data_IF_521455820486
#
_entry.id   IF_521455820486
#
_cell.length_a   1.000
_cell.length_b   1.000
_cell.length_c   1.000
_cell.angle_alpha   90.00
_cell.angle_beta   90.00
_cell.angle_gamma   90.00
#
_symmetry.space_group_name_H-M   'P 1'
#
loop_
_entity.id
_entity.type
_entity.pdbx_description
1 polymer ?
#
# COMPACT_ATOMS: atom_id res chain seq x y z
N UNK A 1 -15.87 8.49 -2.01
CA UNK A 1 -16.41 7.29 -2.34
C UNK A 1 -15.39 6.60 -2.23
N UNK A 2 -15.93 5.14 -2.19
CA UNK A 2 -14.93 3.98 -1.48
C UNK A 2 -15.03 3.37 -2.87
N UNK A 3 -13.29 2.76 -3.81
CA UNK A 3 -13.26 2.46 -4.94
C UNK A 3 -12.61 0.93 -4.49
N UNK A 4 -12.91 -0.17 -4.84
CA UNK A 4 -12.76 -1.39 -4.35
C UNK A 4 -12.40 -2.62 -5.34
N UNK A 5 -11.56 -3.60 -5.25
CA UNK A 5 -11.35 -4.61 -5.80
C UNK A 5 -12.31 -5.58 -5.94
N UNK A 6 -12.34 -6.35 -6.72
CA UNK A 6 -13.12 -7.85 -7.45
C UNK A 6 -13.58 -8.59 -5.91
N UNK A 7 -12.02 -8.39 -5.09
CA UNK A 7 -11.78 -10.04 -4.01
C UNK A 7 -13.22 -10.63 -3.58
N UNK A 8 -13.00 -11.59 -2.86
CA UNK A 8 -14.63 -12.62 -2.58
C UNK A 8 -15.35 -12.14 -1.29
N UNK A 9 -14.14 -11.80 -0.48
CA UNK A 9 -14.09 -10.71 0.52
C UNK A 9 -14.98 -9.48 0.76
N UNK A 10 -14.55 -9.08 -0.34
CA UNK A 10 -14.87 -7.74 -0.98
C UNK A 10 -16.63 -7.17 -1.17
N UNK A 11 -17.53 -8.59 -1.41
CA UNK A 11 -18.75 -8.37 -1.97
C UNK A 11 -19.78 -7.63 -1.01
N UNK A 12 -19.46 -7.62 0.21
CA UNK A 12 -19.98 -7.17 1.24
C UNK A 12 -19.91 -6.00 1.83
N UNK A 13 -18.93 -4.96 1.36
CA UNK A 13 -18.63 -3.24 2.10
C UNK A 13 -19.93 -2.81 1.53
N UNK A 14 -20.99 -2.91 2.16
CA UNK A 14 -21.74 -1.54 2.06
C UNK A 14 -21.38 -0.69 3.67
N UNK A 15 -20.69 0.73 3.39
CA UNK A 15 -20.60 1.16 4.41
C UNK A 15 -21.77 2.28 4.52
N UNK A 16 -22.57 2.41 5.52
CA UNK A 16 -23.27 3.48 5.18
C UNK A 16 -23.07 5.19 5.00
N UNK A 17 -23.54 5.92 4.09
CA UNK A 17 -23.35 7.15 3.46
C UNK A 17 -22.21 6.94 2.51
N UNK A 18 -21.31 6.00 2.10
CA UNK A 18 -20.76 6.34 1.22
C UNK A 18 -20.69 5.40 -0.04
N UNK A 19 -20.58 6.14 -1.34
CA UNK A 19 -20.71 5.50 -2.47
C UNK A 19 -19.83 4.90 -2.80
N UNK A 20 -20.05 3.04 -3.20
CA UNK A 20 -18.92 1.88 -3.57
C UNK A 20 -19.06 1.72 -5.01
N UNK A 21 -17.75 1.69 -5.03
CA UNK A 21 -17.53 1.34 -7.01
C UNK A 21 -16.77 0.54 -6.95
N UNK A 22 -16.99 -0.90 -7.68
CA UNK A 22 -15.88 -1.33 -7.86
C UNK A 22 -15.10 -1.78 -9.20
N UNK A 23 -13.83 -2.22 -9.46
CA UNK A 23 -13.35 -2.47 -10.69
C UNK A 23 -13.76 -2.90 -11.05
N UNK A 24 -13.86 -3.16 -12.64
CA UNK A 24 -14.04 -4.28 -13.91
C UNK A 24 -13.41 -4.99 -13.37
N UNK A 25 -13.90 -6.60 -14.19
CA UNK A 25 -13.35 -7.87 -13.96
C UNK A 25 -11.57 -7.66 -14.37
N UNK A 26 -10.77 -8.36 -13.42
CA UNK A 26 -9.36 -8.22 -14.14
C UNK A 26 -8.31 -7.07 -14.12
N UNK A 27 -9.11 -5.88 -13.83
CA UNK A 27 -8.26 -4.51 -13.99
C UNK A 27 -7.25 -3.97 -12.81
N UNK A 28 -7.72 -4.78 -12.15
CA UNK A 28 -7.32 -4.72 -10.19
C UNK A 28 -5.59 -4.29 -10.40
N UNK A 29 -4.94 -4.78 -11.10
CA UNK A 29 -3.24 -4.40 -11.58
C UNK A 29 -3.39 -3.11 -12.11
N UNK A 30 -4.18 -3.41 -12.86
CA UNK A 30 -4.40 -1.81 -13.70
C UNK A 30 -4.94 -0.51 -13.40
N UNK A 31 -5.69 -0.73 -12.68
CA UNK A 31 -6.23 0.46 -12.02
C UNK A 31 -5.98 0.72 -10.20
N UNK A 32 -5.97 -0.39 -9.43
CA UNK A 32 -5.56 -0.06 -8.14
C UNK A 32 -4.62 0.77 -8.28
N UNK A 33 -4.57 2.49 -7.55
CA UNK A 33 -3.62 2.40 -7.18
C UNK A 33 -2.27 2.01 -6.17
N UNK A 34 -2.69 1.01 -5.24
CA UNK A 34 -2.34 0.25 -4.29
C UNK A 34 -0.95 -0.84 -5.39
N UNK A 35 -1.21 -1.18 -6.19
CA UNK A 35 -0.90 -1.85 -7.16
C UNK A 35 -0.42 -1.32 -8.29
N UNK A 36 -0.44 -0.25 -8.61
CA UNK A 36 0.29 0.55 -9.48
C UNK A 36 1.70 1.10 -9.22
N UNK A 37 2.14 1.73 -7.51
CA UNK A 37 3.08 1.76 -7.02
C UNK A 37 3.54 2.29 -6.06
N UNK A 38 2.17 2.18 -5.19
CA UNK A 38 2.44 2.40 -3.61
C UNK A 38 2.56 1.18 -3.16
N UNK A 39 2.63 -0.21 -3.35
CA UNK A 39 2.82 -1.09 -2.75
C UNK A 39 4.38 -1.55 -3.54
N UNK A 40 4.76 -1.39 -4.88
CA UNK A 40 6.12 -0.94 -5.26
C UNK A 40 7.22 -0.23 -3.84
N UNK A 41 6.34 1.53 -3.46
CA UNK A 41 7.57 1.94 -2.73
C UNK A 41 7.31 1.47 -1.55
N UNK A 42 6.62 1.14 -0.95
CA UNK A 42 6.59 0.46 0.34
C UNK A 42 7.22 -0.92 0.60
N UNK A 43 6.80 -1.47 -0.47
CA UNK A 43 8.07 -3.19 -0.71
C UNK A 43 9.68 -2.60 -0.57
N UNK A 44 9.88 -1.48 -1.49
CA UNK A 44 11.02 -0.84 -1.35
C UNK A 44 11.89 -0.44 -0.34
N UNK A 45 10.98 0.55 0.12
CA UNK A 45 12.17 1.23 1.83
C UNK A 45 12.00 0.39 2.38
N UNK A 46 11.08 -0.51 2.82
CA UNK A 46 10.71 -1.44 3.91
C UNK A 46 12.25 -2.11 3.67
N UNK A 47 12.30 -2.96 2.71
CA UNK A 47 13.53 -3.29 2.14
C UNK A 47 14.76 -3.15 2.34
N UNK A 48 15.07 -1.63 2.04
CA UNK A 48 16.07 -1.04 2.55
C UNK A 48 16.27 -0.69 4.38
N UNK A 49 15.07 -0.39 4.85
CA UNK A 49 15.32 -0.91 6.16
C UNK A 49 15.23 -1.99 6.90
N UNK A 50 15.02 -2.72 6.60
CA UNK A 50 14.95 -4.58 7.07
C UNK A 50 16.82 -4.33 7.29
N UNK A 51 17.55 -4.42 5.14
CA UNK A 51 18.97 -4.30 5.73
C UNK A 51 19.81 -3.56 6.14
N UNK A 52 19.65 -2.17 6.66
CA UNK A 52 19.81 -1.38 7.30
C UNK A 52 20.00 -2.15 8.81
N UNK A 53 18.77 -2.61 9.39
CA UNK A 53 19.01 -3.33 10.33
C UNK A 53 19.50 -4.35 10.69
N UNK A 54 19.61 -5.30 9.62
CA UNK A 54 20.69 -6.44 9.44
C UNK A 54 21.88 -6.30 9.38
N UNK A 55 22.53 -5.57 8.41
CA UNK A 55 23.89 -4.77 9.16
C UNK A 55 24.35 -4.37 10.41
N UNK A 56 23.06 -3.56 10.87
CA UNK A 56 23.82 -2.72 12.32
C UNK A 56 23.76 -3.87 13.19
N UNK A 57 23.02 -4.67 13.26
CA UNK A 57 22.87 -6.35 14.02
C UNK A 57 23.75 -6.88 14.27
N UNK A 58 24.36 -7.42 12.77
CA UNK A 58 25.91 -8.21 12.34
C UNK A 58 26.91 -7.36 12.28
N UNK A 59 26.92 -6.11 13.13
CA UNK A 59 28.66 -5.22 13.18
C UNK A 59 28.25 -5.67 14.61
N UNK A 60 26.93 -5.99 15.51
CA UNK A 60 27.52 -6.08 17.03
C UNK A 60 27.38 -6.92 17.50
N UNK A 61 27.81 -8.13 16.57
CA UNK A 61 27.69 -9.33 16.94
C UNK A 61 26.25 -9.83 18.24
N UNK A 62 25.20 -9.27 17.27
CA UNK A 62 23.48 -9.29 18.21
C UNK A 62 23.17 -10.17 17.27
N UNK A 63 22.44 -11.34 17.71
CA UNK A 63 21.01 -12.03 17.37
C UNK A 63 20.25 -11.20 16.77
N UNK A 64 19.72 -11.53 15.17
CA UNK A 64 19.15 -11.08 14.02
C UNK A 64 18.05 -11.73 14.56
N UNK A 65 16.87 -10.66 15.07
CA UNK A 65 15.48 -11.05 15.66
C UNK A 65 14.55 -10.48 14.64
N UNK A 66 13.86 -10.60 13.44
CA UNK A 66 12.72 -9.86 13.24
C UNK A 66 11.46 -10.25 13.63
N UNK A 67 10.63 -9.43 14.43
CA UNK A 67 9.40 -10.18 15.14
C UNK A 67 8.44 -8.97 14.49
N UNK A 68 7.26 -9.11 14.86
CA UNK A 68 5.84 -8.56 14.47
C UNK A 68 6.01 -7.44 15.05
N UNK A 69 6.20 -6.70 16.07
CA UNK A 69 6.15 -5.32 16.23
C UNK A 69 7.39 -4.60 15.51
N UNK A 70 8.73 -5.22 14.66
CA UNK A 70 9.47 -4.57 14.35
C UNK A 70 8.80 -4.48 13.13
N UNK A 71 8.07 -5.26 11.96
CA UNK A 71 7.45 -5.08 11.20
C UNK A 71 6.47 -4.40 11.18
N UNK A 72 5.70 -4.05 12.12
CA UNK A 72 4.81 -2.62 12.43
C UNK A 72 5.82 -1.77 12.58
N UNK A 73 6.09 -1.88 13.24
CA UNK A 73 7.24 -0.23 13.43
C UNK A 73 7.87 0.22 11.95
N UNK A 74 8.57 -0.73 10.97
CA UNK A 74 8.63 -0.63 9.36
C UNK A 74 7.74 -0.10 9.01
N UNK A 75 6.71 -1.01 8.53
CA UNK A 75 5.83 -0.12 7.63
C UNK A 75 5.46 1.24 8.21
N UNK A 76 4.79 1.46 9.12
CA UNK A 76 4.34 2.83 9.74
C UNK A 76 5.55 3.70 9.04
N UNK A 77 6.49 3.28 10.01
CA UNK A 77 7.90 4.64 9.38
C UNK A 77 8.21 4.86 7.87
N UNK A 78 7.96 3.79 7.13
CA UNK A 78 7.72 3.52 5.60
C UNK A 78 6.74 4.33 5.29
N UNK A 79 5.24 4.16 5.46
CA UNK A 79 4.20 4.85 5.46
C UNK A 79 4.31 6.54 5.41
N UNK A 80 4.29 6.79 6.61
CA UNK A 80 4.82 8.25 6.68
C UNK A 80 5.75 8.78 6.17
N UNK A 81 7.21 8.16 5.35
CA UNK A 81 8.16 8.48 4.55
C UNK A 81 7.08 8.60 3.17
N UNK A 82 6.47 8.07 2.44
CA UNK A 82 5.63 8.50 1.61
C UNK A 82 5.20 9.87 0.99
N UNK A 83 5.77 10.47 -0.16
CA UNK A 83 5.43 11.83 0.05
C UNK A 83 4.21 11.37 -0.78
N UNK A 84 3.16 12.61 0.04
CA UNK A 84 1.56 12.76 -0.34
C UNK A 84 2.13 13.18 -1.82
N UNK A 85 2.92 13.71 -2.21
CA UNK A 85 2.34 14.03 -3.69
C UNK A 85 2.78 12.89 -4.71
N UNK A 86 3.76 12.31 -4.45
CA UNK A 86 3.72 10.88 -5.24
C UNK A 86 2.34 10.11 -5.32
N UNK A 87 2.07 9.95 -3.69
CA UNK A 87 0.62 9.81 -3.65
C UNK A 87 -0.39 9.48 -4.24
N UNK A 88 -0.54 11.44 -4.99
CA UNK A 88 -1.08 12.00 -5.52
C UNK A 88 -0.85 11.30 -6.81
N UNK A 89 -0.17 11.57 -7.52
CA UNK A 89 -0.05 11.72 -8.64
C UNK A 89 0.11 9.96 -9.36
N UNK A 90 -0.03 8.78 -8.18
CA UNK A 90 -0.52 7.53 -8.43
C UNK A 90 -1.77 7.25 -8.21
N UNK A 91 -2.69 8.11 -7.90
CA UNK A 91 -4.35 8.19 -7.83
C UNK A 91 -4.92 8.89 -9.42
N UNK A 92 -4.03 10.00 -9.90
CA UNK A 92 -4.34 10.67 -11.06
C UNK A 92 -3.98 9.68 -12.28
N UNK A 93 -2.33 8.77 -12.13
CA UNK A 93 -2.48 7.94 -13.39
C UNK A 93 -3.45 6.63 -13.41
N UNK A 94 -4.13 6.48 -12.58
CA UNK A 94 -4.96 5.44 -12.09
C UNK A 94 -6.21 5.90 -12.96
N UNK A 95 -6.31 7.02 -13.02
CA UNK A 95 -7.71 7.52 -13.61
C UNK A 95 -8.70 7.90 -12.80
N UNK A 96 -8.75 8.06 -11.32
CA UNK A 96 -9.94 8.20 -10.53
C UNK A 96 -10.32 9.18 -10.37
N UNK A 97 -11.78 9.41 -10.68
CA UNK A 97 -12.41 10.35 -10.31
C UNK A 97 -13.41 10.16 -10.00
N UNK A 98 -13.68 10.74 -7.76
CA UNK A 98 -14.89 10.16 -8.48
C UNK A 98 -16.07 11.22 -8.40
N UNK A 99 -16.65 10.45 -9.55
CA UNK A 99 -18.15 11.43 -10.17
C UNK A 99 -17.96 10.91 -11.48
N UNK A 100 -17.04 10.54 -12.11
CA UNK A 100 -17.18 10.08 -13.38
C UNK A 100 -16.59 8.46 -14.34
N UNK A 101 -17.15 7.74 -12.91
CA UNK A 101 -17.17 5.81 -13.69
C UNK A 101 -18.22 5.45 -14.74
N UNK A 102 -18.32 6.05 -15.76
CA UNK A 102 -19.18 5.80 -16.65
C UNK A 102 -18.86 4.73 -17.38
#
# INVERSE_FOLDING_TARGET
CLIVDNASCSTKVLVPKVTSYFFPPNSTPCLQPIDKGIMHSVKLLYKTRLVERLLLDGQQDCTIVIDAKFAVQVISGVWNGLRSEAMKTLFIQADLKCGGMM
#
